data_IF_811637510319
#
_entry.id   IF_811637510319
#
_cell.length_a   1.000
_cell.length_b   1.000
_cell.length_c   1.000
_cell.angle_alpha   90.00
_cell.angle_beta   90.00
_cell.angle_gamma   90.00
#
_symmetry.space_group_name_H-M   'P 1'
#
loop_
_entity.id
_entity.type
_entity.pdbx_description
1 polymer ?
#
# COMPACT_ATOMS: atom_id res chain seq x y z
N UNK A 1 15.96 -16.90 5.74
CA UNK A 1 15.72 -16.09 5.30
C UNK A 1 15.10 -15.74 5.12
N UNK A 2 15.21 -15.14 4.58
CA UNK A 2 14.94 -14.53 3.91
C UNK A 2 14.47 -13.84 3.94
N UNK A 3 14.54 -13.81 3.65
CA UNK A 3 13.83 -12.96 2.88
C UNK A 3 13.32 -11.96 3.09
N UNK A 4 13.38 -11.29 4.04
CA UNK A 4 13.14 -10.09 4.10
C UNK A 4 13.53 -9.21 3.08
N UNK A 5 14.50 -9.15 2.54
CA UNK A 5 15.05 -8.32 1.09
C UNK A 5 13.88 -8.07 0.53
N UNK A 6 13.15 -9.10 0.05
CA UNK A 6 12.52 -8.55 -1.51
C UNK A 6 11.98 -6.88 -1.10
N UNK A 7 12.04 -6.74 -2.47
CA UNK A 7 11.35 -4.81 -2.26
C UNK A 7 9.60 -5.13 -2.96
N UNK A 8 9.11 -4.29 -2.05
CA UNK A 8 7.60 -4.53 -2.33
C UNK A 8 7.24 -4.07 -3.87
N UNK A 9 6.42 -4.33 -4.69
CA UNK A 9 6.27 -4.36 -6.42
C UNK A 9 4.30 -4.08 -6.14
N UNK A 10 4.45 -3.00 -7.34
CA UNK A 10 2.90 -3.11 -7.04
C UNK A 10 1.98 -4.33 -7.27
N UNK A 11 2.34 -5.45 -7.91
CA UNK A 11 1.55 -7.03 -7.52
C UNK A 11 1.88 -7.40 -6.29
N UNK A 12 2.52 -7.61 -5.86
CA UNK A 12 2.66 -7.36 -4.40
C UNK A 12 1.57 -6.82 -3.18
N UNK A 13 1.84 -5.09 -3.72
CA UNK A 13 0.74 -4.80 -2.61
C UNK A 13 -0.39 -4.91 -3.20
N UNK A 14 -1.12 -5.01 -3.97
CA UNK A 14 -2.50 -5.54 -4.68
C UNK A 14 -2.74 -6.86 -3.87
N UNK A 15 -2.06 -7.52 -3.88
CA UNK A 15 -2.20 -8.99 -3.31
C UNK A 15 -2.13 -8.92 -2.07
N UNK A 16 -1.63 -8.02 -1.47
CA UNK A 16 -1.41 -7.51 0.05
C UNK A 16 -3.18 -7.21 0.15
N UNK A 17 -3.19 -6.08 -0.07
CA UNK A 17 -4.70 -5.60 0.27
C UNK A 17 -5.43 -6.27 -0.24
N UNK A 18 -5.54 -7.44 -1.15
CA UNK A 18 -6.65 -8.25 -1.67
C UNK A 18 -7.08 -8.75 -0.33
N UNK A 19 -5.69 -9.37 0.55
CA UNK A 19 -5.86 -10.66 1.53
C UNK A 19 -6.63 -9.91 2.88
N UNK A 20 -6.49 -8.75 2.77
CA UNK A 20 -7.15 -7.69 3.97
C UNK A 20 -9.01 -7.75 3.54
N UNK A 21 -9.59 -7.67 5.25
CA UNK A 21 -10.92 -7.69 4.89
C UNK A 21 -11.18 -5.89 4.60
N UNK A 22 -12.38 -5.76 4.51
CA UNK A 22 -12.77 -4.79 3.49
C UNK A 22 -12.65 -3.23 4.64
N UNK A 23 -12.78 -3.51 5.65
CA UNK A 23 -12.48 -2.26 6.49
C UNK A 23 -10.83 -2.03 6.88
N UNK A 24 -10.41 -2.86 6.76
CA UNK A 24 -8.62 -2.96 6.66
C UNK A 24 -8.30 -2.08 5.40
N UNK A 25 -8.97 -2.87 4.47
CA UNK A 25 -8.29 -2.09 2.71
C UNK A 25 -8.54 -0.47 3.29
N UNK A 26 -10.05 -0.14 3.21
CA UNK A 26 -10.15 1.10 3.17
C UNK A 26 -9.40 1.99 4.55
N UNK A 27 -8.90 1.72 5.41
CA UNK A 27 -7.86 2.06 6.24
C UNK A 27 -6.24 2.56 6.10
N UNK A 28 -5.92 1.28 5.13
CA UNK A 28 -4.80 1.12 4.38
C UNK A 28 -5.22 2.59 3.47
N UNK A 29 -5.77 2.32 2.65
CA UNK A 29 -5.60 3.15 1.48
C UNK A 29 -6.01 4.95 2.22
N UNK A 30 -7.01 5.10 3.33
CA UNK A 30 -7.40 6.13 3.44
C UNK A 30 -5.83 7.09 4.36
N UNK A 31 -5.30 5.70 4.98
CA UNK A 31 -3.86 6.51 5.64
C UNK A 31 -2.56 6.79 4.83
N UNK A 32 -2.66 5.96 3.45
CA UNK A 32 -2.03 6.15 2.23
C UNK A 32 -2.18 6.81 1.67
N UNK A 33 -3.46 7.46 1.48
CA UNK A 33 -3.73 9.04 0.71
C UNK A 33 -3.28 10.18 1.48
N UNK A 34 -3.72 9.93 2.86
CA UNK A 34 -3.06 11.11 3.64
C UNK A 34 -1.76 11.78 3.68
N UNK A 35 -1.28 10.31 3.32
CA UNK A 35 0.66 10.40 3.58
C UNK A 35 1.41 10.80 2.33
N UNK A 36 0.36 10.50 1.54
CA UNK A 36 1.12 11.01 0.30
C UNK A 36 0.55 12.15 -0.55
N UNK A 37 -0.76 12.41 -0.02
CA UNK A 37 -1.48 14.21 0.01
C UNK A 37 -1.77 13.97 -1.58
N UNK A 38 -2.36 12.62 -1.45
CA UNK A 38 -2.94 12.21 -3.00
C UNK A 38 -4.97 11.96 -2.33
N UNK A 39 -5.57 11.88 -3.22
CA UNK A 39 -7.01 11.68 -3.44
C UNK A 39 -7.48 10.50 -2.77
N UNK A 40 -8.70 10.03 -2.18
CA UNK A 40 -8.62 8.20 -1.81
C UNK A 40 -8.73 7.91 -3.40
N UNK A 41 -9.67 8.41 -4.42
CA UNK A 41 -9.97 7.66 -5.57
C UNK A 41 -8.31 7.73 -6.10
N UNK A 42 -8.01 8.02 -6.76
CA UNK A 42 -6.03 8.65 -7.48
C UNK A 42 -5.36 6.83 -6.34
N UNK A 43 -5.60 6.93 -5.00
CA UNK A 43 -4.77 5.58 -4.22
C UNK A 43 -5.46 4.62 -4.50
N UNK A 44 -6.87 4.45 -5.04
CA UNK A 44 -7.49 3.46 -4.73
C UNK A 44 -7.26 2.54 -6.36
N UNK A 45 -7.29 3.35 -7.28
CA UNK A 45 -6.82 3.25 -8.62
C UNK A 45 -5.27 2.48 -9.02
N UNK A 46 -4.55 3.17 -7.62
CA UNK A 46 -3.45 2.16 -8.06
C UNK A 46 -3.17 1.47 -6.76
N UNK A 47 -3.88 1.34 -6.25
CA UNK A 47 -4.02 -0.62 -5.41
C UNK A 47 -4.85 -1.25 -6.13
N UNK A 48 -5.34 -0.84 -6.65
CA UNK A 48 -6.31 -1.98 -7.73
C UNK A 48 -5.74 -2.31 -9.21
N UNK A 49 -4.25 -1.44 -9.34
CA UNK A 49 -3.56 -1.95 -10.89
C UNK A 49 -3.97 -0.77 -11.86
N UNK A 50 -4.89 -0.23 -11.72
CA UNK A 50 -4.60 1.09 -12.95
C UNK A 50 -3.93 2.02 -13.23
N UNK A 51 -3.26 2.20 -12.06
CA UNK A 51 -2.02 2.91 -12.09
C UNK A 51 -1.17 2.16 -11.22
N UNK A 52 0.08 2.46 -11.56
CA UNK A 52 1.16 2.33 -10.48
C UNK A 52 1.75 3.17 -9.53
N UNK A 53 2.28 2.48 -8.46
CA UNK A 53 3.00 3.32 -7.38
C UNK A 53 4.49 3.58 -8.20
N UNK A 54 5.04 4.85 -7.78
CA UNK A 54 6.19 4.97 -8.29
C UNK A 54 7.16 4.41 -7.31
N UNK A 55 8.62 3.84 -7.35
CA UNK A 55 9.38 3.32 -6.68
C UNK A 55 9.70 3.77 -5.18
N UNK A 56 9.42 5.36 -5.25
CA UNK A 56 10.01 6.04 -4.45
C UNK A 56 8.03 5.90 -3.74
N UNK A 57 7.26 5.96 -4.11
CA UNK A 57 5.86 5.58 -3.28
C UNK A 57 5.83 4.15 -2.69
N UNK A 58 6.97 3.17 -3.53
CA UNK A 58 6.69 1.61 -2.74
C UNK A 58 7.59 1.59 -1.91
N UNK A 59 8.62 2.40 -1.60
CA UNK A 59 9.36 2.54 -0.98
C UNK A 59 8.69 2.90 0.66
N UNK A 60 8.43 3.84 0.41
CA UNK A 60 7.30 4.51 1.59
C UNK A 60 6.37 3.72 1.95
N UNK A 61 5.88 2.68 1.22
CA UNK A 61 4.31 1.98 1.42
C UNK A 61 5.06 0.59 2.22
N UNK A 62 6.27 0.26 1.76
CA UNK A 62 7.16 -0.93 2.31
C UNK A 62 7.49 -0.76 3.91
N UNK A 63 7.56 0.32 4.45
CA UNK A 63 7.76 0.93 5.46
C UNK A 63 6.49 0.84 6.40
N UNK A 64 5.19 1.41 5.69
CA UNK A 64 3.93 1.64 6.31
C UNK A 64 3.66 0.03 6.41
N UNK A 65 3.66 -0.69 5.67
CA UNK A 65 3.19 -1.91 5.61
C UNK A 65 4.15 -3.16 6.61
N UNK A 66 4.87 -3.02 6.49
CA UNK A 66 5.77 -3.56 7.75
C UNK A 66 5.80 -3.15 9.14
N UNK A 67 6.17 -1.95 9.29
CA UNK A 67 5.43 -1.12 10.66
C UNK A 67 4.22 -1.19 10.99
N UNK A 68 3.43 -1.56 9.91
CA UNK A 68 1.79 -1.58 10.28
C UNK A 68 1.25 -0.30 10.99
N UNK A 69 1.83 0.98 10.05
CA UNK A 69 1.51 2.44 10.50
C UNK A 69 0.33 2.17 10.43
N UNK A 70 -0.23 2.04 9.46
CA UNK A 70 -1.68 2.20 9.16
C UNK A 70 -2.74 1.64 9.98
N UNK A 71 -2.28 0.68 11.20
CA UNK A 71 -3.23 0.06 11.90
C UNK A 71 -3.38 1.00 13.27
N UNK A 72 -2.37 1.66 13.73
CA UNK A 72 -2.31 2.98 14.82
C UNK A 72 -3.58 3.71 14.47
#
# INVERSE_FOLDING_TARGET
MQGKTEELTNVGLQSYVKNLDQQDQIKLKTYVALKFDKSYLTVNDKFAGRRQFTPAELLALQSIIDNELWRQ
#
